data_IF_409008816728
#
_entry.id   IF_409008816728
#
_cell.length_a   1.000
_cell.length_b   1.000
_cell.length_c   1.000
_cell.angle_alpha   90.00
_cell.angle_beta   90.00
_cell.angle_gamma   90.00
#
_symmetry.space_group_name_H-M   'P 1'
#
loop_
_entity.id
_entity.type
_entity.pdbx_description
1 polymer ?
#
# COMPACT_ATOMS: atom_id res chain seq x y z
N UNK A 1 -55.61 -53.79 -84.31
CA UNK A 1 -55.24 -52.86 -83.91
C UNK A 1 -55.75 -52.78 -82.51
N UNK A 2 -55.04 -53.49 -81.26
CA UNK A 2 -54.92 -53.31 -79.68
C UNK A 2 -54.59 -51.88 -78.89
N UNK A 3 -55.05 -50.91 -78.58
CA UNK A 3 -54.30 -50.15 -78.15
C UNK A 3 -54.22 -50.19 -76.79
N UNK A 4 -53.13 -49.77 -76.29
CA UNK A 4 -52.64 -49.87 -74.45
C UNK A 4 -52.56 -48.59 -74.21
N UNK A 5 -53.68 -47.99 -73.21
CA UNK A 5 -53.44 -46.60 -72.70
C UNK A 5 -52.96 -47.10 -71.36
N UNK A 6 -51.46 -45.83 -71.48
CA UNK A 6 -50.96 -46.42 -70.09
C UNK A 6 -51.48 -45.42 -69.35
N UNK A 7 -51.42 -45.60 -68.17
CA UNK A 7 -51.90 -44.60 -67.11
C UNK A 7 -50.99 -44.59 -66.25
N UNK A 8 -49.95 -43.12 -66.20
CA UNK A 8 -48.77 -42.61 -65.59
C UNK A 8 -49.39 -41.97 -64.37
N UNK A 9 -49.73 -42.93 -62.80
CA UNK A 9 -49.94 -42.31 -61.61
C UNK A 9 -48.42 -41.43 -61.11
N UNK A 10 -48.65 -40.58 -60.89
CA UNK A 10 -47.67 -40.12 -59.82
C UNK A 10 -47.75 -40.06 -58.70
N UNK A 11 -46.61 -40.50 -58.15
CA UNK A 11 -46.82 -40.79 -56.42
C UNK A 11 -45.52 -38.99 -55.88
N UNK A 12 -46.46 -38.50 -55.47
CA UNK A 12 -45.58 -37.56 -54.71
C UNK A 12 -45.30 -37.94 -53.16
N UNK A 13 -44.17 -38.38 -52.91
CA UNK A 13 -44.06 -38.64 -51.73
C UNK A 13 -43.43 -36.87 -51.16
N UNK A 14 -43.91 -36.48 -49.64
CA UNK A 14 -43.91 -35.26 -49.18
C UNK A 14 -43.32 -35.63 -48.11
N UNK A 15 -41.84 -35.01 -47.66
CA UNK A 15 -41.14 -35.58 -46.71
C UNK A 15 -42.11 -34.61 -45.37
N UNK A 16 -42.71 -35.08 -44.61
CA UNK A 16 -42.86 -34.21 -43.43
C UNK A 16 -42.05 -34.02 -42.26
N UNK A 17 -41.05 -32.93 -42.43
CA UNK A 17 -40.26 -32.44 -41.15
C UNK A 17 -41.67 -32.51 -39.87
N UNK A 18 -41.19 -33.57 -38.67
CA UNK A 18 -41.96 -33.59 -37.37
C UNK A 18 -41.13 -32.15 -36.45
N UNK A 19 -41.94 -31.08 -36.52
CA UNK A 19 -41.52 -30.35 -35.71
C UNK A 19 -42.96 -30.21 -34.92
N UNK A 20 -42.25 -29.66 -33.44
CA UNK A 20 -43.66 -29.33 -32.49
C UNK A 20 -44.15 -28.24 -32.06
N UNK A 21 -44.70 -27.45 -32.42
CA UNK A 21 -45.63 -26.07 -32.17
C UNK A 21 -46.73 -26.09 -31.02
N UNK A 22 -46.78 -25.23 -30.40
CA UNK A 22 -47.67 -25.33 -29.45
C UNK A 22 -47.91 -23.56 -29.61
N UNK A 23 -49.25 -23.34 -29.51
CA UNK A 23 -49.48 -22.25 -29.47
C UNK A 23 -49.50 -21.51 -31.10
N UNK A 24 -47.97 -22.01 -32.22
CA UNK A 24 -47.78 -21.86 -33.01
C UNK A 24 -47.75 -22.90 -34.43
N UNK A 25 -48.19 -21.46 -35.74
CA UNK A 25 -48.29 -23.19 -36.94
C UNK A 25 -47.36 -22.83 -37.77
N UNK A 26 -46.33 -21.83 -37.05
CA UNK A 26 -45.07 -21.73 -38.14
C UNK A 26 -43.68 -21.87 -36.88
N UNK A 27 -43.65 -23.16 -36.32
CA UNK A 27 -42.59 -23.64 -35.47
C UNK A 27 -40.88 -23.05 -35.87
N UNK A 28 -40.36 -22.74 -34.79
CA UNK A 28 -38.82 -22.01 -35.70
C UNK A 28 -37.73 -22.71 -34.97
N UNK A 29 -38.02 -23.98 -34.27
CA UNK A 29 -37.25 -24.66 -33.63
C UNK A 29 -37.90 -25.96 -33.94
N UNK A 30 -37.10 -27.29 -33.77
CA UNK A 30 -37.94 -28.44 -33.48
C UNK A 30 -38.86 -28.49 -32.20
N UNK A 31 -38.81 -27.86 -30.90
CA UNK A 31 -39.75 -27.56 -30.22
C UNK A 31 -40.14 -25.95 -29.85
N UNK A 32 -41.20 -26.02 -30.31
CA UNK A 32 -41.68 -24.53 -30.11
C UNK A 32 -42.59 -24.29 -29.67
N UNK A 33 -42.96 -23.20 -28.05
CA UNK A 33 -44.10 -22.91 -27.42
C UNK A 33 -44.12 -21.48 -27.65
N UNK A 34 -45.62 -20.93 -27.94
CA UNK A 34 -45.19 -19.58 -28.40
C UNK A 34 -46.25 -19.20 -27.41
N UNK A 35 -46.21 -18.29 -25.82
CA UNK A 35 -46.92 -18.14 -24.94
C UNK A 35 -48.00 -17.26 -25.27
N UNK A 36 -47.99 -16.38 -25.94
CA UNK A 36 -49.36 -15.87 -26.31
C UNK A 36 -50.09 -15.45 -27.48
N UNK A 37 -49.94 -17.07 -28.20
CA UNK A 37 -50.19 -17.40 -29.54
C UNK A 37 -50.53 -16.19 -30.70
N UNK A 38 -48.99 -15.63 -30.30
CA UNK A 38 -49.22 -14.12 -30.87
C UNK A 38 -48.11 -13.92 -32.67
N UNK A 39 -47.49 -15.23 -32.70
CA UNK A 39 -46.25 -15.75 -33.59
C UNK A 39 -46.95 -15.73 -34.58
N UNK A 40 -46.32 -15.29 -35.96
CA UNK A 40 -46.46 -14.68 -37.46
C UNK A 40 -47.07 -15.97 -38.13
N UNK A 41 -48.37 -16.98 -38.56
CA UNK A 41 -48.13 -18.02 -39.61
C UNK A 41 -47.28 -18.22 -40.59
N UNK A 42 -46.64 -17.47 -41.01
CA UNK A 42 -45.14 -17.28 -41.78
C UNK A 42 -44.17 -16.40 -41.69
N UNK A 43 -43.38 -16.14 -42.07
CA UNK A 43 -41.59 -15.68 -41.16
C UNK A 43 -41.23 -15.68 -40.18
N UNK A 44 -40.14 -14.67 -39.96
CA UNK A 44 -39.92 -14.84 -38.43
C UNK A 44 -40.94 -13.81 -37.48
N UNK A 45 -41.31 -14.29 -36.20
CA UNK A 45 -41.85 -13.02 -34.96
C UNK A 45 -40.42 -12.27 -35.23
N UNK A 46 -41.25 -10.99 -34.63
CA UNK A 46 -40.98 -9.67 -34.08
C UNK A 46 -39.85 -9.80 -32.47
N UNK A 47 -39.17 -9.40 -32.37
CA UNK A 47 -38.77 -9.39 -31.05
C UNK A 47 -39.51 -9.62 -30.14
N UNK A 48 -40.65 -8.49 -29.85
CA UNK A 48 -41.96 -8.46 -29.03
C UNK A 48 -42.59 -9.75 -28.88
N UNK A 49 -42.98 -10.41 -29.80
CA UNK A 49 -43.66 -11.85 -30.00
C UNK A 49 -42.76 -12.49 -29.36
N UNK A 50 -41.37 -12.66 -29.81
CA UNK A 50 -40.64 -13.28 -29.15
C UNK A 50 -39.92 -13.46 -28.02
N UNK A 51 -40.54 -12.33 -27.00
CA UNK A 51 -40.21 -12.18 -25.75
C UNK A 51 -41.42 -13.05 -24.60
N UNK A 52 -41.84 -13.49 -25.61
CA UNK A 52 -42.99 -14.61 -24.47
C UNK A 52 -42.56 -16.19 -25.04
N UNK A 53 -41.78 -16.37 -26.39
CA UNK A 53 -41.42 -17.56 -26.34
C UNK A 53 -40.04 -18.69 -25.70
N UNK A 54 -40.44 -19.48 -25.95
CA UNK A 54 -39.50 -21.12 -26.06
C UNK A 54 -39.18 -21.99 -26.42
N UNK A 55 -37.77 -21.91 -27.06
CA UNK A 55 -37.74 -22.49 -28.38
C UNK A 55 -36.79 -23.36 -27.94
N UNK A 56 -36.99 -24.69 -28.73
CA UNK A 56 -35.66 -25.40 -28.84
C UNK A 56 -35.12 -26.13 -29.91
N UNK A 57 -33.76 -25.69 -30.75
CA UNK A 57 -33.22 -25.69 -31.59
C UNK A 57 -32.66 -27.21 -31.85
N UNK A 58 -32.23 -27.61 -33.13
CA UNK A 58 -32.25 -29.01 -33.95
C UNK A 58 -31.00 -29.28 -33.23
N UNK A 59 -29.81 -28.27 -32.77
CA UNK A 59 -28.70 -28.22 -32.29
C UNK A 59 -28.84 -28.77 -30.82
N UNK A 60 -30.16 -28.82 -29.81
CA UNK A 60 -30.26 -28.94 -28.69
C UNK A 60 -30.54 -27.65 -27.86
N UNK A 61 -30.14 -26.33 -28.62
CA UNK A 61 -29.82 -24.67 -27.48
C UNK A 61 -31.21 -24.35 -27.37
N UNK A 62 -31.37 -24.02 -25.64
CA UNK A 62 -32.84 -23.67 -25.74
C UNK A 62 -32.76 -22.10 -25.56
N UNK A 63 -33.44 -20.94 -26.30
CA UNK A 63 -34.06 -20.35 -25.98
C UNK A 63 -35.06 -19.75 -25.25
N UNK A 64 -35.12 -18.98 -24.53
CA UNK A 64 -35.90 -17.91 -23.57
C UNK A 64 -36.66 -16.57 -23.91
N UNK A 65 -37.63 -16.24 -25.00
CA UNK A 65 -37.66 -14.73 -25.33
C UNK A 65 -36.64 -14.36 -26.79
N UNK A 66 -35.61 -15.88 -27.69
CA UNK A 66 -35.53 -15.78 -28.37
C UNK A 66 -35.37 -16.97 -29.57
N UNK A 67 -35.87 -16.77 -30.56
CA UNK A 67 -35.91 -18.10 -31.42
C UNK A 67 -34.48 -18.02 -31.81
N UNK A 68 -33.19 -17.25 -31.80
CA UNK A 68 -32.25 -17.42 -31.85
C UNK A 68 -30.79 -17.45 -30.96
N UNK A 69 -31.31 -18.44 -30.04
CA UNK A 69 -30.20 -18.79 -29.05
C UNK A 69 -28.76 -18.93 -29.44
N UNK A 70 -27.86 -18.04 -28.86
CA UNK A 70 -26.60 -17.91 -29.18
C UNK A 70 -25.86 -19.31 -29.27
N UNK A 71 -25.34 -19.23 -30.47
CA UNK A 71 -24.45 -20.85 -30.86
C UNK A 71 -23.59 -21.31 -29.91
N UNK A 72 -22.95 -20.40 -28.90
CA UNK A 72 -22.16 -20.95 -27.66
C UNK A 72 -22.85 -21.21 -26.61
N UNK A 73 -24.69 -21.03 -26.35
CA UNK A 73 -25.03 -20.96 -25.22
C UNK A 73 -26.19 -22.90 -25.33
N UNK A 74 -26.27 -23.60 -24.43
CA UNK A 74 -26.91 -24.67 -24.38
C UNK A 74 -28.54 -23.89 -23.54
N UNK A 75 -28.10 -22.70 -22.99
CA UNK A 75 -29.33 -21.98 -22.76
C UNK A 75 -29.25 -20.34 -22.93
N UNK A 76 -30.29 -20.05 -23.86
CA UNK A 76 -30.23 -18.41 -24.35
C UNK A 76 -31.17 -17.97 -23.61
N UNK A 77 -31.32 -16.73 -22.52
CA UNK A 77 -32.51 -16.23 -21.72
C UNK A 77 -32.53 -14.57 -22.33
N UNK A 78 -33.25 -14.16 -23.29
CA UNK A 78 -33.14 -13.04 -23.71
C UNK A 78 -33.85 -12.16 -23.05
N UNK A 79 -34.07 -10.79 -23.13
CA UNK A 79 -35.64 -10.07 -22.21
C UNK A 79 -35.24 -8.88 -23.61
N UNK A 80 -35.04 -8.55 -24.66
CA UNK A 80 -34.50 -7.47 -25.18
C UNK A 80 -36.06 -7.07 -25.60
N UNK A 81 -36.61 -8.19 -26.30
CA UNK A 81 -37.90 -7.94 -26.81
C UNK A 81 -39.43 -7.37 -25.83
N UNK A 82 -38.56 -7.39 -24.27
CA UNK A 82 -39.78 -7.60 -23.28
C UNK A 82 -39.60 -5.08 -23.39
N UNK A 83 -40.21 -4.47 -22.92
CA UNK A 83 -40.70 -3.35 -22.66
C UNK A 83 -39.67 -3.11 -21.63
N UNK A 84 -39.36 -1.30 -21.71
CA UNK A 84 -38.07 -0.46 -20.13
C UNK A 84 -39.32 -1.14 -19.32
N UNK A 85 -38.53 -1.49 -18.06
CA UNK A 85 -39.77 -1.39 -17.24
C UNK A 85 -40.00 -2.93 -16.79
N UNK A 86 -40.15 -3.71 -17.86
CA UNK A 86 -40.96 -5.05 -17.60
C UNK A 86 -39.45 -5.60 -17.90
N UNK A 87 -38.12 -5.96 -17.97
CA UNK A 87 -36.89 -6.81 -18.12
C UNK A 87 -37.31 -7.53 -16.97
N UNK A 88 -36.69 -8.54 -16.98
CA UNK A 88 -36.39 -9.72 -16.01
C UNK A 88 -35.35 -10.37 -15.97
N UNK A 89 -34.59 -10.88 -14.67
CA UNK A 89 -33.56 -11.20 -14.28
C UNK A 89 -33.41 -13.01 -14.14
N UNK A 90 -32.73 -13.71 -13.68
CA UNK A 90 -31.72 -15.16 -13.63
C UNK A 90 -32.38 -14.81 -11.85
N UNK A 91 -33.27 -15.71 -11.56
CA UNK A 91 -33.31 -16.21 -10.04
C UNK A 91 -32.87 -17.69 -9.93
N UNK A 92 -31.61 -17.83 -9.88
CA UNK A 92 -30.87 -19.17 -9.49
C UNK A 92 -31.29 -20.58 -8.41
N UNK A 93 -30.84 -21.08 -8.10
CA UNK A 93 -31.18 -22.07 -7.07
C UNK A 93 -30.84 -21.31 -5.93
N UNK A 94 -31.66 -21.74 -4.40
CA UNK A 94 -30.81 -20.95 -3.00
C UNK A 94 -30.67 -21.72 -2.17
N UNK A 95 -29.83 -22.14 -1.75
CA UNK A 95 -29.72 -23.30 -0.41
C UNK A 95 -29.00 -22.18 0.98
N UNK A 96 -29.21 -22.54 1.99
CA UNK A 96 -28.50 -22.20 3.39
C UNK A 96 -27.35 -23.32 3.44
N UNK A 97 -26.21 -22.85 3.25
CA UNK A 97 -25.05 -23.78 3.16
C UNK A 97 -24.65 -23.63 4.39
N UNK A 98 -23.97 -24.47 5.11
CA UNK A 98 -23.76 -25.08 6.16
C UNK A 98 -22.12 -24.32 6.72
N UNK A 99 -20.95 -24.36 5.65
CA UNK A 99 -19.52 -24.12 5.85
C UNK A 99 -19.30 -24.25 4.39
N UNK A 100 -18.04 -23.48 4.01
CA UNK A 100 -17.20 -23.20 2.82
C UNK A 100 -16.89 -24.70 2.18
N UNK A 101 -17.34 -26.24 2.82
CA UNK A 101 -16.52 -27.36 2.24
C UNK A 101 -18.31 -28.04 2.03
N UNK A 102 -19.34 -27.43 2.27
CA UNK A 102 -20.55 -28.12 2.07
C UNK A 102 -20.72 -28.71 1.24
N UNK A 103 -20.85 -30.13 1.33
CA UNK A 103 -21.29 -31.25 0.46
C UNK A 103 -22.38 -32.19 1.03
N UNK A 104 -23.05 -31.43 1.67
CA UNK A 104 -24.11 -32.51 2.61
C UNK A 104 -25.39 -31.84 2.18
N UNK A 105 -25.25 -30.43 2.22
CA UNK A 105 -26.84 -29.62 1.58
C UNK A 105 -26.63 -29.52 -0.03
N UNK A 106 -25.75 -30.26 -0.56
CA UNK A 106 -26.03 -30.01 -1.94
C UNK A 106 -24.70 -31.37 -2.63
N UNK A 107 -24.93 -32.73 -2.41
CA UNK A 107 -24.13 -33.50 -2.82
C UNK A 107 -23.86 -34.15 -3.61
N UNK A 108 -22.61 -34.26 -3.68
CA UNK A 108 -21.35 -33.99 -4.86
C UNK A 108 -21.45 -32.82 -5.76
N UNK A 109 -21.69 -31.36 -5.26
CA UNK A 109 -21.61 -30.33 -5.52
C UNK A 109 -20.76 -30.47 -7.30
N UNK A 110 -21.34 -30.09 -8.65
CA UNK A 110 -20.69 -30.06 -9.25
C UNK A 110 -19.63 -29.13 -9.72
N UNK A 111 -18.19 -29.15 -10.33
CA UNK A 111 -17.61 -27.85 -10.16
C UNK A 111 -18.12 -26.90 -11.69
N UNK A 112 -18.06 -25.58 -10.95
CA UNK A 112 -18.97 -24.86 -11.68
C UNK A 112 -20.29 -24.30 -10.91
N UNK A 113 -20.42 -24.90 -10.22
CA UNK A 113 -22.39 -25.17 -9.43
C UNK A 113 -22.00 -23.82 -8.87
N UNK A 114 -23.64 -22.70 -9.37
CA UNK A 114 -23.67 -21.91 -8.91
C UNK A 114 -24.81 -21.70 -7.90
N UNK A 115 -24.96 -20.89 -7.07
CA UNK A 115 -25.98 -21.10 -5.90
C UNK A 115 -25.92 -19.93 -5.72
N UNK A 116 -26.94 -19.12 -4.81
CA UNK A 116 -27.56 -18.34 -3.90
C UNK A 116 -27.63 -18.66 -2.37
N UNK A 117 -26.37 -18.64 -1.68
CA UNK A 117 -26.40 -18.42 -0.66
C UNK A 117 -26.71 -17.90 0.72
N UNK A 118 -27.93 -18.08 1.16
CA UNK A 118 -28.77 -17.43 2.09
C UNK A 118 -28.10 -17.04 3.49
N UNK A 119 -27.45 -17.61 3.79
CA UNK A 119 -26.44 -16.72 5.07
C UNK A 119 -27.13 -17.45 6.44
N UNK A 120 -28.24 -18.21 6.47
CA UNK A 120 -28.73 -18.80 7.36
C UNK A 120 -29.16 -19.76 7.83
N UNK A 121 -27.56 -20.68 7.27
CA UNK A 121 -26.79 -21.57 7.59
C UNK A 121 -25.69 -21.19 8.26
N UNK A 122 -24.82 -22.42 8.49
CA UNK A 122 -23.52 -22.34 9.26
C UNK A 122 -22.80 -21.30 7.99
N UNK A 123 -22.80 -20.70 6.77
CA UNK A 123 -22.02 -20.39 6.32
C UNK A 123 -22.30 -18.74 6.29
N UNK A 124 -22.36 -17.93 7.02
CA UNK A 124 -22.79 -16.70 7.43
C UNK A 124 -22.78 -15.79 6.14
N UNK A 125 -22.06 -16.23 4.83
CA UNK A 125 -22.21 -15.78 3.69
C UNK A 125 -22.95 -15.30 2.50
N UNK A 126 -24.00 -14.14 2.83
CA UNK A 126 -25.22 -14.26 2.29
C UNK A 126 -25.21 -13.61 0.45
N UNK A 127 -24.94 -14.58 0.09
CA UNK A 127 -25.01 -14.10 -1.66
C UNK A 127 -24.63 -15.14 -2.53
N UNK A 128 -24.01 -14.99 -3.73
CA UNK A 128 -23.70 -15.64 -4.84
C UNK A 128 -22.47 -16.41 -4.66
N UNK A 129 -22.44 -17.86 -4.36
CA UNK A 129 -21.06 -18.42 -4.30
C UNK A 129 -21.33 -19.87 -5.57
N UNK A 130 -20.35 -19.96 -5.95
CA UNK A 130 -20.09 -21.21 -6.78
C UNK A 130 -19.02 -22.16 -6.30
N UNK A 131 -19.17 -23.58 -6.46
CA UNK A 131 -18.19 -24.52 -6.12
C UNK A 131 -16.94 -24.61 -7.18
N UNK A 132 -15.98 -24.42 -6.69
CA UNK A 132 -14.34 -24.41 -7.54
C UNK A 132 -14.12 -26.02 -6.86
N UNK A 133 -14.54 -27.49 -6.74
CA UNK A 133 -14.11 -28.17 -6.58
C UNK A 133 -13.64 -28.90 -5.08
N UNK A 134 -13.41 -28.14 -4.54
CA UNK A 134 -13.34 -27.85 -3.09
C UNK A 134 -13.90 -27.33 -2.17
N UNK A 135 -14.36 -26.15 -2.46
CA UNK A 135 -15.04 -25.08 -1.32
C UNK A 135 -16.00 -24.11 -2.64
N UNK A 136 -17.25 -23.72 -1.93
CA UNK A 136 -18.02 -22.89 -2.16
C UNK A 136 -17.35 -21.72 -1.61
N UNK A 137 -16.68 -20.68 -3.11
CA UNK A 137 -16.36 -19.63 -3.17
C UNK A 137 -17.22 -18.36 -3.68
N UNK A 138 -17.12 -16.79 -3.33
CA UNK A 138 -17.56 -15.87 -3.66
C UNK A 138 -17.07 -15.78 -5.41
N UNK A 139 -18.11 -15.13 -6.17
CA UNK A 139 -18.00 -15.16 -7.39
C UNK A 139 -16.61 -14.59 -8.02
N UNK A 140 -16.21 -13.41 -7.16
CA UNK A 140 -14.47 -12.68 -7.29
C UNK A 140 -13.92 -14.46 -7.00
N UNK A 141 -14.32 -15.45 -6.75
CA UNK A 141 -13.13 -16.35 -6.31
C UNK A 141 -12.40 -16.14 -5.24
N UNK A 142 -12.84 -15.48 -4.39
CA UNK A 142 -12.43 -14.95 -3.34
C UNK A 142 -12.74 -16.13 -2.24
N UNK A 143 -11.54 -16.98 -1.17
CA UNK A 143 -12.15 -17.95 -0.44
C UNK A 143 -13.15 -17.21 0.47
N UNK A 144 -13.79 -18.01 1.17
CA UNK A 144 -14.97 -17.68 2.95
C UNK A 144 -13.76 -18.29 4.00
N UNK A 145 -13.16 -18.70 3.70
CA UNK A 145 -12.23 -19.32 4.74
C UNK A 145 -11.14 -18.15 6.13
N UNK A 146 -11.70 -18.61 7.13
CA UNK A 146 -10.53 -17.37 7.55
C UNK A 146 -9.41 -17.69 7.72
N UNK A 147 -9.10 -15.57 7.26
CA UNK A 147 -7.97 -15.49 6.81
C UNK A 147 -6.72 -15.27 8.17
N UNK A 148 -5.69 -15.81 7.53
CA UNK A 148 -4.57 -16.12 8.32
C UNK A 148 -3.21 -15.32 7.85
N UNK A 149 -2.32 -14.66 8.30
CA UNK A 149 -0.66 -14.11 7.83
C UNK A 149 0.18 -14.87 8.75
N UNK A 150 1.41 -14.89 7.63
CA UNK A 150 2.59 -15.11 8.49
C UNK A 150 3.54 -13.90 9.30
N UNK A 151 3.44 -12.96 8.98
CA UNK A 151 3.44 -11.83 9.95
C UNK A 151 3.08 -10.49 9.17
N UNK A 152 2.70 -9.77 9.94
CA UNK A 152 2.41 -8.02 10.09
C UNK A 152 3.71 -7.29 9.58
N UNK A 153 4.56 -6.84 8.28
CA UNK A 153 5.28 -5.84 8.64
C UNK A 153 5.53 -4.54 9.09
N UNK A 154 5.40 -4.34 10.01
CA UNK A 154 5.04 -3.46 10.88
C UNK A 154 6.08 -2.00 10.77
N UNK A 155 7.36 -2.45 10.68
CA UNK A 155 8.63 -1.73 10.58
C UNK A 155 8.41 -1.16 8.91
N UNK A 156 7.45 -1.76 7.90
CA UNK A 156 6.89 -1.21 6.70
C UNK A 156 5.62 -0.77 6.36
N UNK A 157 5.23 -0.04 7.94
CA UNK A 157 3.78 0.96 7.60
C UNK A 157 4.12 2.03 6.88
N UNK A 158 3.76 2.70 6.28
CA UNK A 158 3.30 4.11 5.81
C UNK A 158 2.78 4.85 6.07
N UNK A 159 2.32 5.95 6.03
CA UNK A 159 0.92 7.19 6.22
C UNK A 159 1.03 7.52 4.90
N UNK A 160 -0.03 8.01 4.41
CA UNK A 160 -0.78 9.20 3.16
C UNK A 160 -1.53 10.11 2.99
N UNK A 161 -1.35 11.47 3.65
CA UNK A 161 -0.49 12.10 4.14
C UNK A 161 0.61 11.78 5.06
N UNK A 162 1.68 12.18 4.95
CA UNK A 162 2.46 11.40 6.36
C UNK A 162 2.74 12.02 7.58
N UNK A 163 2.04 12.81 7.88
CA UNK A 163 1.78 14.36 8.87
C UNK A 163 0.90 14.72 8.63
N UNK A 164 0.62 14.79 10.15
CA UNK A 164 -0.90 15.83 10.84
C UNK A 164 -0.74 17.03 11.72
N UNK A 165 -1.72 17.70 11.93
CA UNK A 165 -1.63 18.93 12.33
C UNK A 165 -2.41 18.77 13.69
N UNK A 166 -2.30 19.32 15.03
CA UNK A 166 -3.49 19.09 16.19
C UNK A 166 -4.53 20.42 15.44
N UNK A 167 -5.80 20.26 15.88
CA UNK A 167 -6.60 20.97 15.76
C UNK A 167 -7.62 21.04 13.92
N UNK A 168 -6.59 20.28 13.07
CA UNK A 168 -7.12 20.32 11.68
C UNK A 168 -7.52 18.92 11.23
N UNK A 169 -8.61 18.86 10.76
CA UNK A 169 -9.46 17.24 10.34
C UNK A 169 -8.11 17.01 9.01
N UNK A 170 -8.25 16.05 9.14
CA UNK A 170 -7.23 14.78 8.89
C UNK A 170 -8.07 13.54 7.92
N UNK A 171 -7.90 13.29 6.67
CA UNK A 171 -8.00 12.08 6.34
C UNK A 171 -6.87 11.21 5.57
N UNK A 172 -6.18 10.39 5.89
CA UNK A 172 -5.38 9.46 4.91
C UNK A 172 -5.04 8.06 5.28
N UNK A 173 -4.41 7.72 4.28
CA UNK A 173 -4.65 6.13 3.88
C UNK A 173 -3.33 5.32 4.33
N UNK A 174 -3.18 4.75 5.75
CA UNK A 174 -2.25 3.81 6.39
C UNK A 174 -1.65 2.26 5.57
N UNK A 175 -0.75 1.99 4.85
CA UNK A 175 -0.79 0.82 4.46
C UNK A 175 0.12 0.21 5.05
N UNK A 176 -0.42 -1.85 5.66
CA UNK A 176 -0.05 -2.38 6.49
C UNK A 176 0.56 -3.28 5.58
N UNK A 177 1.67 -3.54 5.08
CA UNK A 177 2.45 -4.86 4.79
C UNK A 177 2.22 -6.06 5.31
N UNK A 178 1.88 -7.06 5.04
CA UNK A 178 2.14 -8.15 5.46
C UNK A 178 2.76 -9.83 4.58
N UNK A 179 3.33 -10.86 5.00
CA UNK A 179 3.75 -12.21 4.34
C UNK A 179 2.41 -13.10 4.69
N UNK A 180 2.63 -14.46 3.89
CA UNK A 180 2.09 -15.94 4.30
C UNK A 180 0.73 -15.68 4.17
N UNK A 181 0.31 -14.73 3.67
CA UNK A 181 -1.48 -14.59 3.54
C UNK A 181 -2.22 -16.38 2.79
N UNK A 182 -3.44 -16.41 3.30
CA UNK A 182 -3.52 -17.49 2.87
C UNK A 182 -4.86 -17.54 1.86
N UNK A 183 -5.25 -15.91 1.22
CA UNK A 183 -6.62 -15.78 0.88
C UNK A 183 -7.87 -15.68 1.38
N UNK A 184 -7.83 -16.08 2.60
CA UNK A 184 -9.19 -16.30 3.74
C UNK A 184 -9.84 -14.91 3.98
N UNK A 185 -10.77 -14.50 4.46
CA UNK A 185 -11.52 -13.47 4.61
C UNK A 185 -11.04 -13.26 6.14
N UNK A 186 -11.26 -11.43 6.21
CA UNK A 186 -11.18 -10.99 7.10
C UNK A 186 -11.84 -9.88 7.93
N UNK A 187 -12.76 -9.87 8.54
CA UNK A 187 -13.73 -8.79 8.90
C UNK A 187 -13.48 -6.92 8.82
N UNK A 188 -14.17 -6.54 8.45
CA UNK A 188 -14.02 -4.85 8.65
C UNK A 188 -13.29 -4.88 10.46
N UNK A 189 -12.62 -3.42 10.34
CA UNK A 189 -11.89 -3.30 11.47
C UNK A 189 -12.35 -1.62 11.86
N UNK A 190 -12.42 -1.09 13.45
CA UNK A 190 -12.48 0.15 13.23
C UNK A 190 -11.64 0.51 14.49
N UNK A 191 -10.23 1.03 14.50
CA UNK A 191 -9.46 0.87 15.89
C UNK A 191 -9.50 2.26 16.05
N UNK A 192 -9.19 2.93 17.92
CA UNK A 192 -9.10 4.26 18.64
C UNK A 192 -10.54 4.68 18.57
N UNK A 193 -10.57 6.18 18.85
CA UNK A 193 -9.62 6.73 18.26
C UNK A 193 -8.32 6.76 19.45
N UNK A 194 -7.02 7.04 18.56
CA UNK A 194 -5.87 7.91 19.37
C UNK A 194 -5.58 8.63 19.14
N UNK A 195 -5.36 9.65 19.80
CA UNK A 195 -4.72 11.12 19.65
C UNK A 195 -6.15 11.72 18.62
N UNK A 196 -7.06 11.62 18.66
CA UNK A 196 -8.23 12.15 18.29
C UNK A 196 -8.10 11.31 16.61
N UNK A 197 -7.48 10.76 16.13
CA UNK A 197 -7.51 10.03 14.44
C UNK A 197 -7.95 8.24 14.66
N UNK A 198 -8.79 7.79 14.02
CA UNK A 198 -9.55 6.68 13.79
C UNK A 198 -9.42 5.74 12.88
N UNK A 199 -8.85 4.63 12.89
CA UNK A 199 -7.99 3.66 11.77
C UNK A 199 -9.36 2.95 11.04
N UNK A 200 -9.99 2.39 9.90
CA UNK A 200 -10.42 1.96 9.42
C UNK A 200 -9.97 0.96 8.09
N UNK A 201 -10.73 -0.25 8.27
CA UNK A 201 -10.68 -1.24 7.37
C UNK A 201 -11.56 -1.64 6.97
N UNK A 202 -11.99 -1.89 5.85
CA UNK A 202 -13.21 -2.66 5.42
C UNK A 202 -12.74 -4.13 5.15
N UNK A 203 -13.91 -4.98 5.51
CA UNK A 203 -13.80 -6.37 4.84
C UNK A 203 -13.71 -6.60 3.87
N UNK A 204 -12.53 -7.89 3.76
CA UNK A 204 -12.02 -8.66 2.43
C UNK A 204 -11.13 -9.95 2.42
N UNK A 205 -10.34 -9.99 1.80
CA UNK A 205 -9.66 -11.26 1.76
C UNK A 205 -7.93 -10.40 1.98
N UNK A 206 -7.59 -11.76 2.35
CA UNK A 206 -5.78 -11.67 2.22
C UNK A 206 -5.36 -12.24 0.62
N UNK A 207 -4.47 -11.65 0.83
CA UNK A 207 -3.88 -11.92 -0.83
C UNK A 207 -3.16 -13.56 -0.45
N UNK A 208 -3.12 -14.22 -1.37
CA UNK A 208 -2.37 -15.55 -1.12
C UNK A 208 -0.37 -15.28 -1.43
N UNK A 209 0.17 -15.05 -0.34
CA UNK A 209 1.47 -14.92 -0.33
C UNK A 209 1.72 -13.39 0.45
N UNK A 210 1.89 -12.42 0.00
CA UNK A 210 1.97 -11.01 0.44
C UNK A 210 1.20 -10.14 -0.30
N UNK A 211 0.83 -9.49 0.77
CA UNK A 211 -0.06 -8.12 0.43
C UNK A 211 0.05 -6.71 1.24
N UNK A 212 -0.78 -6.02 1.33
CA UNK A 212 -1.14 -4.85 1.98
C UNK A 212 -2.32 -4.62 2.44
N UNK A 213 -2.68 -4.14 3.90
CA UNK A 213 -3.95 -3.85 3.97
C UNK A 213 -3.86 -2.61 4.20
N UNK A 214 -4.93 -2.07 3.43
CA UNK A 214 -5.28 -0.72 2.85
C UNK A 214 -6.24 0.40 4.39
N UNK A 215 -5.72 0.55 5.52
CA UNK A 215 -6.56 1.51 6.46
C UNK A 215 -6.67 2.97 5.98
N UNK A 216 -8.01 3.22 5.99
CA UNK A 216 -8.38 4.41 6.45
C UNK A 216 -8.28 5.69 7.35
N UNK A 217 -7.53 6.17 7.85
CA UNK A 217 -7.26 6.65 9.12
C UNK A 217 -7.89 8.31 9.10
N UNK A 218 -8.58 8.75 10.04
CA UNK A 218 -9.82 9.84 9.92
C UNK A 218 -10.03 10.66 11.37
N UNK A 219 -10.13 11.69 11.41
CA UNK A 219 -10.22 12.41 12.81
C UNK A 219 -9.70 13.19 12.76
N UNK A 220 -10.04 14.67 14.44
CA UNK A 220 -8.97 15.94 14.26
C UNK A 220 -7.85 15.34 15.24
N UNK A 221 -6.48 15.88 14.58
CA UNK A 221 -5.69 14.96 15.78
C UNK A 221 -5.42 16.16 16.90
N UNK A 222 -5.45 15.63 17.96
CA UNK A 222 -5.20 16.58 19.52
C UNK A 222 -4.12 16.41 19.60
N UNK A 223 -2.25 15.92 18.88
CA UNK A 223 -1.12 15.99 18.43
C UNK A 223 -0.29 16.71 17.36
N UNK A 224 0.60 17.06 17.02
CA UNK A 224 1.46 17.47 15.52
C UNK A 224 2.06 16.57 15.70
N UNK A 225 2.51 15.90 14.10
CA UNK A 225 3.35 15.28 13.78
C UNK A 225 4.97 16.59 14.10
N UNK A 226 6.24 15.75 14.37
CA UNK A 226 6.52 14.62 14.80
C UNK A 226 6.17 13.84 16.02
N UNK A 227 5.14 14.02 16.43
CA UNK A 227 4.00 13.38 17.74
C UNK A 227 3.58 12.15 16.95
N UNK A 228 3.88 10.83 17.22
CA UNK A 228 3.33 9.40 16.54
C UNK A 228 2.15 8.87 17.39
N UNK A 229 1.29 8.41 16.35
CA UNK A 229 0.43 7.75 16.86
C UNK A 229 -0.14 6.63 16.58
N UNK A 230 -0.10 5.65 17.86
CA UNK A 230 -0.03 4.49 17.27
C UNK A 230 -1.46 3.42 17.50
N UNK A 231 -1.11 2.63 16.68
CA UNK A 231 -2.65 1.59 16.60
C UNK A 231 -2.65 0.07 16.40
N UNK A 232 -2.75 -0.43 17.91
CA UNK A 232 -2.92 -1.93 18.08
C UNK A 232 -3.55 -2.85 17.41
N UNK A 233 -2.94 -3.23 16.20
CA UNK A 233 -3.14 -3.45 14.81
C UNK A 233 -3.84 -5.20 15.42
N UNK A 234 -4.40 -6.08 15.79
CA UNK A 234 -4.53 -7.65 15.25
C UNK A 234 -5.65 -8.19 14.39
N UNK A 235 -4.87 -9.00 13.49
CA UNK A 235 -5.41 -9.55 12.23
C UNK A 235 -4.69 -10.68 11.45
N UNK A 236 -5.64 -11.63 10.94
CA UNK A 236 -4.96 -12.78 10.38
C UNK A 236 -4.03 -13.26 11.54
N UNK A 237 -4.71 -13.29 12.81
CA UNK A 237 -3.74 -14.35 13.86
C UNK A 237 -2.31 -13.43 14.35
N UNK A 238 -2.12 -12.42 14.21
CA UNK A 238 -0.69 -11.61 14.50
C UNK A 238 -1.27 -10.67 15.32
N UNK A 239 -0.33 -9.39 15.77
CA UNK A 239 -0.74 -8.29 16.21
C UNK A 239 0.21 -7.45 15.99
N UNK A 240 0.57 -5.93 16.32
CA UNK A 240 1.36 -5.48 15.44
C UNK A 240 1.16 -4.01 15.64
N UNK A 241 1.68 -3.32 16.07
CA UNK A 241 1.68 -1.37 16.90
C UNK A 241 2.07 -0.64 15.76
N UNK A 242 1.09 -0.46 14.91
CA UNK A 242 1.27 0.36 13.62
C UNK A 242 1.94 1.79 14.43
N UNK A 243 2.92 2.67 14.28
CA UNK A 243 3.08 4.04 14.38
C UNK A 243 3.29 4.86 13.12
N UNK A 244 2.68 5.76 13.15
CA UNK A 244 2.21 6.76 12.32
C UNK A 244 2.47 8.11 12.75
N UNK A 245 3.06 9.37 11.88
CA UNK A 245 2.46 10.36 12.23
C UNK A 245 4.14 11.39 12.11
N UNK A 246 5.08 10.36 12.39
CA UNK A 246 6.65 10.63 12.76
C UNK A 246 6.88 11.81 11.23
N UNK A 247 5.79 11.63 9.68
CA UNK A 247 6.46 12.52 9.20
C UNK A 247 7.04 11.30 7.78
N UNK A 248 7.27 11.40 6.84
CA UNK A 248 8.10 10.08 6.13
C UNK A 248 8.93 9.39 6.11
N UNK A 249 9.64 9.57 7.24
CA UNK A 249 10.93 8.55 7.63
C UNK A 249 11.63 8.29 6.55
N UNK A 250 12.15 7.25 6.41
CA UNK A 250 13.38 6.03 5.43
C UNK A 250 12.80 4.80 5.49
N UNK A 251 12.25 4.64 4.13
CA UNK A 251 11.90 3.30 4.18
C UNK A 251 13.14 2.65 3.79
N UNK A 252 13.47 0.70 3.82
CA UNK A 252 14.52 -0.04 4.05
C UNK A 252 15.36 0.74 2.40
N UNK A 253 16.66 0.80 2.28
CA UNK A 253 16.92 1.27 1.24
C UNK A 253 17.22 2.53 0.99
N UNK A 254 16.31 3.46 1.64
CA UNK A 254 16.81 4.96 0.59
C UNK A 254 17.94 5.49 1.57
N UNK A 255 18.01 6.36 0.59
CA UNK A 255 19.17 7.14 0.92
C UNK A 255 18.85 8.77 1.07
N UNK A 256 18.87 9.91 1.71
CA UNK A 256 18.67 10.76 1.86
C UNK A 256 19.88 12.21 1.90
N UNK A 257 20.79 12.67 1.56
CA UNK A 257 21.18 13.55 1.60
C UNK A 257 20.89 15.45 2.15
N UNK A 258 21.28 15.96 2.98
CA UNK A 258 21.43 17.18 3.29
C UNK A 258 22.59 18.12 3.20
N UNK A 259 22.29 19.07 3.28
CA UNK A 259 23.10 20.28 2.99
C UNK A 259 23.25 21.75 3.81
N UNK A 260 23.87 22.18 4.93
CA UNK A 260 23.62 23.19 5.03
C UNK A 260 25.25 24.42 5.15
N UNK A 261 25.20 25.44 5.46
CA UNK A 261 26.01 26.73 4.96
C UNK A 261 26.22 27.73 6.17
N UNK A 262 26.82 27.84 6.75
CA UNK A 262 27.15 29.21 8.06
C UNK A 262 27.89 29.75 8.23
N UNK A 263 28.52 31.12 8.75
CA UNK A 263 29.57 31.83 8.59
C UNK A 263 30.15 30.79 9.36
N UNK A 264 32.03 30.64 9.32
CA UNK A 264 32.63 30.25 9.78
C UNK A 264 33.31 30.79 11.30
N UNK A 265 32.49 32.05 11.70
CA UNK A 265 33.26 33.13 12.53
C UNK A 265 32.62 32.37 13.76
N UNK A 266 31.67 32.01 13.85
CA UNK A 266 30.34 32.12 14.59
C UNK A 266 30.55 30.57 16.17
N UNK A 267 30.06 30.41 17.10
CA UNK A 267 30.09 29.48 17.97
C UNK A 267 28.84 29.70 18.08
N UNK A 268 28.54 27.98 18.95
CA UNK A 268 27.27 27.84 19.00
C UNK A 268 26.71 26.37 18.30
N UNK A 269 25.36 26.24 18.91
CA UNK A 269 25.04 24.82 17.88
C UNK A 269 24.76 25.27 16.88
N UNK A 270 24.72 24.19 15.74
CA UNK A 270 23.96 24.07 14.65
C UNK A 270 22.95 24.51 14.37
N UNK A 271 22.04 23.85 15.60
CA UNK A 271 20.40 24.19 15.21
C UNK A 271 20.56 26.24 15.56
N UNK A 272 21.16 26.55 16.24
CA UNK A 272 20.93 28.10 15.92
C UNK A 272 21.24 28.66 14.58
N UNK A 273 22.16 28.36 13.78
CA UNK A 273 22.17 28.78 12.48
C UNK A 273 21.66 28.09 11.51
N UNK A 274 21.01 27.03 11.81
CA UNK A 274 20.15 26.24 10.54
C UNK A 274 18.67 25.37 11.31
N UNK A 275 18.02 25.61 10.44
CA UNK A 275 16.55 25.79 11.00
C UNK A 275 15.75 24.62 10.78
N UNK A 276 16.19 23.92 9.73
CA UNK A 276 15.99 22.74 8.95
C UNK A 276 16.93 21.21 9.12
N UNK A 277 17.40 20.90 10.22
CA UNK A 277 18.20 19.84 10.51
C UNK A 277 17.52 18.53 10.54
N UNK A 278 18.15 17.29 9.72
CA UNK A 278 17.50 16.11 9.66
C UNK A 278 17.10 15.06 11.19
N UNK A 279 15.84 15.22 11.19
CA UNK A 279 15.66 14.25 12.08
C UNK A 279 15.22 12.88 11.94
N UNK A 280 15.68 11.80 12.25
CA UNK A 280 15.67 10.26 12.50
C UNK A 280 14.75 9.61 13.14
N UNK A 281 13.80 8.97 12.24
CA UNK A 281 12.81 8.78 12.88
C UNK A 281 11.59 9.01 14.05
N UNK A 282 12.01 11.05 13.25
CA UNK A 282 10.82 11.72 14.46
C UNK A 282 11.15 12.08 15.34
N UNK A 283 12.26 11.06 16.19
CA UNK A 283 12.93 11.24 17.36
C UNK A 283 14.24 11.97 17.34
N UNK A 284 15.43 11.78 16.59
CA UNK A 284 16.38 11.94 16.54
C UNK A 284 17.00 13.29 15.65
N UNK A 285 17.26 14.32 16.08
CA UNK A 285 18.10 15.19 15.56
C UNK A 285 19.40 14.97 15.32
N UNK A 286 20.04 15.35 14.21
CA UNK A 286 21.49 15.03 13.69
C UNK A 286 21.84 16.08 13.96
N UNK A 287 23.03 17.20 15.10
CA UNK A 287 23.24 18.52 15.24
C UNK A 287 24.66 18.44 15.93
N UNK A 288 25.23 19.82 16.08
CA UNK A 288 26.86 19.73 16.53
C UNK A 288 26.70 21.06 17.33
N UNK A 289 27.48 20.73 18.05
CA UNK A 289 28.01 21.99 18.72
C UNK A 289 29.46 22.40 17.88
N UNK A 290 29.61 23.67 18.22
CA UNK A 290 30.84 24.36 17.75
C UNK A 290 31.56 25.45 18.81
N UNK A 291 32.51 25.21 19.54
CA UNK A 291 33.04 26.17 20.49
C UNK A 291 33.80 27.30 19.74
N UNK A 292 33.84 27.47 18.82
CA UNK A 292 34.52 29.03 18.36
C UNK A 292 34.64 29.09 17.08
N UNK A 293 35.56 30.15 16.26
CA UNK A 293 35.86 30.10 14.88
C UNK A 293 36.17 28.98 14.23
N UNK A 294 36.17 28.35 13.11
CA UNK A 294 36.69 26.93 12.36
C UNK A 294 37.53 27.69 11.48
N UNK A 295 38.10 28.82 11.46
CA UNK A 295 39.44 29.77 10.60
C UNK A 295 40.91 28.96 10.94
N UNK A 296 41.13 28.01 12.09
CA UNK A 296 42.07 27.73 12.52
C UNK A 296 42.65 26.60 10.94
N UNK A 297 43.71 26.87 11.21
CA UNK A 297 44.64 25.58 10.19
C UNK A 297 44.91 24.33 10.29
N UNK A 298 45.98 23.63 10.70
CA UNK A 298 46.48 22.14 11.04
C UNK A 298 45.84 22.02 12.26
N UNK A 299 45.44 21.14 12.27
CA UNK A 299 45.01 20.32 13.94
C UNK A 299 44.03 20.73 14.54
N UNK A 300 43.28 22.37 14.02
CA UNK A 300 42.07 22.60 14.40
C UNK A 300 40.54 21.65 14.85
N UNK A 301 40.41 21.63 16.14
CA UNK A 301 38.82 20.82 16.53
C UNK A 301 38.04 21.89 16.68
N UNK A 302 36.90 21.94 16.05
CA UNK A 302 35.94 23.19 16.30
C UNK A 302 34.30 22.44 15.85
N UNK A 303 34.65 21.19 16.10
CA UNK A 303 33.20 20.50 15.80
C UNK A 303 33.28 19.94 16.33
N UNK A 304 32.16 19.06 17.12
CA UNK A 304 31.60 18.07 17.51
C UNK A 304 29.83 17.62 17.78
N UNK A 305 30.16 16.87 17.01
CA UNK A 305 28.89 16.18 16.44
C UNK A 305 27.94 15.36 17.55
N UNK A 306 26.46 15.86 17.30
CA UNK A 306 25.86 15.04 18.61
C UNK A 306 24.29 15.06 18.25
N UNK A 307 23.82 13.98 18.89
CA UNK A 307 22.77 13.24 18.18
C UNK A 307 20.99 14.42 19.76
N UNK A 308 20.55 14.93 19.44
CA UNK A 308 19.40 15.37 20.00
C UNK A 308 18.02 15.02 20.29
N UNK A 309 17.40 14.12 21.02
CA UNK A 309 15.98 13.51 21.41
C UNK A 309 15.29 14.86 21.27
N UNK A 310 14.27 15.17 20.23
CA UNK A 310 13.43 16.39 20.32
C UNK A 310 11.94 15.61 20.36
N UNK A 311 11.84 14.34 20.47
CA UNK A 311 10.46 13.94 21.24
C UNK A 311 10.55 14.19 22.70
N UNK A 312 8.88 14.18 23.02
CA UNK A 312 8.30 14.38 24.26
C UNK A 312 8.58 13.76 25.37
N UNK A 313 9.20 12.12 24.90
CA UNK A 313 9.77 11.61 26.27
C UNK A 313 11.06 10.58 25.92
N UNK A 314 11.55 10.10 26.93
CA UNK A 314 13.03 9.37 26.55
C UNK A 314 13.15 8.37 25.55
N UNK A 315 14.41 8.64 24.80
CA UNK A 315 14.42 7.70 23.61
C UNK A 315 15.77 6.77 23.99
N UNK A 316 15.44 5.44 23.88
CA UNK A 316 16.28 4.28 23.67
C UNK A 316 17.10 3.77 22.64
N UNK A 317 18.22 3.98 22.38
CA UNK A 317 19.03 4.06 20.57
C UNK A 317 20.15 3.48 21.44
N UNK A 318 21.05 2.70 20.40
CA UNK A 318 22.39 2.11 20.34
C UNK A 318 23.12 3.37 18.93
N UNK A 319 24.17 3.22 19.49
CA UNK A 319 25.07 4.00 18.13
C UNK A 319 26.52 3.27 18.12
N UNK A 320 27.06 3.48 17.32
CA UNK A 320 28.58 3.10 16.79
C UNK A 320 28.76 3.99 16.24
N UNK A 321 29.85 4.98 15.81
CA UNK A 321 30.77 5.68 15.75
C UNK A 321 31.91 5.06 14.84
N UNK A 322 32.18 5.17 13.42
CA UNK A 322 33.50 5.29 13.22
C UNK A 322 34.68 6.20 13.00
N UNK A 323 34.79 6.19 14.48
CA UNK A 323 35.63 7.56 14.74
C UNK A 323 37.27 7.18 15.13
N UNK A 324 38.52 8.33 15.46
CA UNK A 324 39.24 8.04 16.17
C UNK A 324 39.67 8.02 17.11
N UNK A 325 38.38 7.79 18.37
CA UNK A 325 38.63 7.69 19.70
C UNK A 325 37.43 6.38 19.98
N UNK A 326 37.90 5.18 21.17
CA UNK A 326 36.99 4.34 21.47
C UNK A 326 36.29 4.57 22.16
N UNK A 327 35.94 5.86 23.05
CA UNK A 327 35.36 6.04 24.20
C UNK A 327 33.64 6.59 24.28
N UNK A 328 33.12 6.93 22.71
CA UNK A 328 31.78 7.52 22.54
C UNK A 328 30.69 7.03 22.32
N UNK A 329 30.99 5.40 21.42
CA UNK A 329 30.16 4.53 21.45
C UNK A 329 29.18 4.25 22.49
N UNK A 330 27.85 4.38 22.22
CA UNK A 330 27.03 3.83 23.48
C UNK A 330 26.14 2.85 22.75
N UNK A 331 25.70 1.59 23.90
CA UNK A 331 24.89 0.83 23.80
C UNK A 331 23.74 0.84 25.18
N UNK A 332 22.64 0.54 24.71
CA UNK A 332 21.47 0.76 25.32
C UNK A 332 20.50 1.76 25.82
N UNK A 333 21.45 3.14 25.45
CA UNK A 333 21.59 4.32 26.38
C UNK A 333 19.74 4.97 25.71
N UNK A 334 19.76 5.73 26.84
CA UNK A 334 18.32 6.35 27.12
C UNK A 334 18.71 7.19 27.02
N UNK A 335 18.54 8.02 25.90
CA UNK A 335 18.66 9.92 25.69
C UNK A 335 17.22 10.51 26.45
N UNK A 336 17.68 11.07 27.50
CA UNK A 336 16.07 12.07 28.24
C UNK A 336 15.15 13.38 26.68
N UNK A 337 14.57 13.69 26.86
CA UNK A 337 13.86 14.71 26.11
C UNK A 337 15.13 16.12 26.38
N UNK A 338 14.62 16.64 24.98
CA UNK A 338 15.65 17.72 24.73
C UNK A 338 14.68 19.17 25.27
N UNK A 339 14.27 19.75 26.23
CA UNK A 339 13.64 20.96 26.03
C UNK A 339 14.37 21.85 25.64
N UNK A 340 14.63 22.81 24.44
CA UNK A 340 15.71 24.41 24.08
C UNK A 340 15.14 25.11 25.32
N UNK A 341 16.88 25.22 25.70
CA UNK A 341 16.93 26.44 26.84
C UNK A 341 17.90 27.74 26.28
N UNK A 342 17.04 28.58 26.87
CA UNK A 342 17.84 30.12 26.50
C UNK A 342 16.96 30.63 24.98
N UNK A 343 17.88 31.92 24.70
CA UNK A 343 17.53 32.21 22.96
C UNK A 343 18.23 32.96 22.05
N UNK A 344 17.77 32.71 20.76
CA UNK A 344 18.96 33.39 20.03
C UNK A 344 20.20 32.45 19.64
N UNK A 345 21.24 32.99 19.67
CA UNK A 345 22.66 32.04 19.59
C UNK A 345 23.05 31.21 21.23
N UNK A 346 22.20 31.42 21.73
CA UNK A 346 22.25 30.40 23.29
C UNK A 346 21.20 29.62 23.33
N UNK A 347 20.48 29.48 22.35
CA UNK A 347 19.90 28.04 22.33
C UNK A 347 20.22 26.68 21.99
N UNK A 348 20.23 26.08 23.34
CA UNK A 348 21.03 24.88 23.86
C UNK A 348 19.91 23.54 23.55
N UNK A 349 20.18 22.48 23.48
CA UNK A 349 19.39 21.38 23.59
C UNK A 349 20.32 21.59 25.03
N UNK A 350 19.15 20.96 26.38
CA UNK A 350 19.00 20.37 27.42
C UNK A 350 19.62 18.82 27.75
N UNK A 351 19.41 18.37 26.52
CA UNK A 351 20.10 16.91 26.92
C UNK A 351 20.64 16.38 25.21
N UNK A 352 21.60 15.83 25.40
CA UNK A 352 22.32 15.56 24.15
C UNK A 352 23.08 14.56 24.05
N UNK A 353 23.92 13.55 23.19
CA UNK A 353 24.90 12.77 23.48
C UNK A 353 25.81 12.98 22.04
N UNK A 354 27.29 12.96 22.95
CA UNK A 354 28.62 12.85 21.83
C UNK A 354 28.39 11.99 21.06
N UNK A 355 28.99 12.08 19.76
CA UNK A 355 29.48 10.90 18.99
C UNK A 355 30.95 10.74 18.76
N UNK A 356 31.54 11.80 19.24
CA UNK A 356 32.96 12.18 19.28
C UNK A 356 33.31 13.40 20.55
N UNK A 357 34.80 13.42 20.85
CA UNK A 357 35.79 14.52 21.35
C UNK A 357 35.77 16.03 20.61
N UNK A 358 35.15 15.66 19.61
CA UNK A 358 35.22 16.90 18.93
C UNK A 358 36.63 16.09 17.72
N UNK A 359 36.16 16.61 16.31
CA UNK A 359 36.62 16.46 15.10
C UNK A 359 37.50 17.30 14.49
N UNK A 360 38.82 16.55 13.76
CA UNK A 360 38.99 17.44 12.73
C UNK A 360 38.78 18.24 11.80
N UNK A 361 38.28 19.82 11.99
CA UNK A 361 37.60 20.42 11.58
C UNK A 361 38.37 22.33 11.45
N UNK A 362 38.42 22.65 10.51
CA UNK A 362 38.97 23.86 10.49
C UNK A 362 39.39 24.35 8.73
N UNK A 363 40.19 24.99 8.43
CA UNK A 363 40.18 25.72 7.05
C UNK A 363 41.10 24.84 5.98
N UNK A 364 42.24 24.47 6.89
CA UNK A 364 43.39 23.15 6.37
C UNK A 364 44.44 23.85 5.54
N UNK A 365 44.77 23.08 4.81
CA UNK A 365 45.63 24.42 3.84
C UNK A 365 45.30 25.40 3.22
N UNK A 366 43.62 26.29 3.34
CA UNK A 366 43.48 27.45 3.17
C UNK A 366 43.97 28.00 1.85
N UNK A 367 44.15 27.28 1.03
CA UNK A 367 44.75 27.54 -0.53
C UNK A 367 43.58 28.64 -1.17
N UNK A 368 44.03 29.59 -2.23
CA UNK A 368 43.27 30.19 -2.78
C UNK A 368 43.19 30.22 -4.29
N UNK A 369 42.45 30.11 -4.93
CA UNK A 369 42.74 30.12 -6.40
C UNK A 369 43.13 31.65 -7.23
N UNK A 370 44.08 31.58 -7.92
CA UNK A 370 44.96 32.46 -8.24
C UNK A 370 46.11 33.46 -7.83
N UNK A 371 46.09 32.80 -6.16
CA UNK A 371 46.89 33.32 -5.01
C UNK A 371 47.52 32.68 -4.70
N UNK A 372 47.49 31.57 -4.00
CA UNK A 372 48.52 30.57 -3.30
C UNK A 372 48.80 29.95 -4.61
N UNK A 373 50.23 29.56 -4.48
CA UNK A 373 51.19 28.38 -5.32
C UNK A 373 50.48 27.21 -5.32
N UNK A 374 49.63 26.15 -6.55
CA UNK A 374 49.26 24.85 -6.84
C UNK A 374 50.27 23.91 -6.28
N UNK A 375 49.73 23.00 -5.65
CA UNK A 375 50.50 21.84 -4.78
C UNK A 375 50.97 21.19 -6.48
N UNK A 376 52.56 20.51 -6.57
CA UNK A 376 52.93 18.93 -7.36
C UNK A 376 52.50 18.32 -7.06
N UNK A 377 52.67 18.11 -5.59
CA UNK A 377 52.36 16.69 -4.67
C UNK A 377 51.70 16.72 -3.36
N UNK A 378 51.15 15.72 -2.92
CA UNK A 378 50.18 16.07 -1.71
C UNK A 378 50.48 15.14 -1.06
N UNK A 379 51.15 15.08 0.35
CA UNK A 379 51.04 14.42 1.67
C UNK A 379 51.50 14.81 2.94
N UNK A 380 50.93 15.30 4.20
CA UNK A 380 51.44 15.70 5.87
C UNK A 380 50.87 16.70 6.23
N UNK A 381 51.03 17.59 7.30
CA UNK A 381 50.20 18.16 8.03
C UNK A 381 49.63 19.36 7.40
N UNK A 382 48.53 19.89 7.78
CA UNK A 382 47.51 20.62 6.87
C UNK A 382 46.61 20.71 6.44
N UNK A 383 46.29 19.57 6.34
CA UNK A 383 44.71 19.46 5.48
C UNK A 383 43.92 18.33 7.06
N UNK A 384 44.18 18.03 7.93
CA UNK A 384 43.66 17.24 9.15
C UNK A 384 42.37 17.76 8.78
N UNK A 385 41.39 16.27 7.93
CA UNK A 385 39.92 17.09 8.07
C UNK A 385 39.26 15.21 8.35
N UNK A 386 37.90 15.47 9.56
CA UNK A 386 38.10 14.11 9.65
C UNK A 386 35.93 14.25 9.21
N UNK A 387 35.97 13.15 8.99
CA UNK A 387 34.29 12.50 8.69
C UNK A 387 33.78 11.87 9.79
N UNK A 388 32.86 11.78 10.78
CA UNK A 388 32.15 10.91 11.04
C UNK A 388 31.06 9.73 10.38
N UNK A 389 31.19 8.94 10.55
CA UNK A 389 30.28 7.52 10.12
C UNK A 389 30.05 7.17 11.24
N UNK A 390 28.49 7.03 11.48
CA UNK A 390 28.15 5.94 12.24
C UNK A 390 26.72 5.27 12.04
N UNK A 391 26.64 3.90 12.55
CA UNK A 391 25.71 3.69 12.70
C UNK A 391 24.42 3.73 14.22
N UNK A 392 23.23 3.47 13.56
CA UNK A 392 22.01 4.11 15.03
C UNK A 392 21.10 2.81 14.76
N UNK A 393 20.71 2.40 15.85
CA UNK A 393 19.75 1.26 15.79
C UNK A 393 18.57 2.53 17.10
N UNK A 394 17.27 2.47 16.30
CA UNK A 394 16.56 3.40 16.76
C UNK A 394 14.91 2.70 16.12
N UNK A 395 14.25 2.16 17.52
CA UNK A 395 12.71 1.76 17.16
C UNK A 395 12.78 0.42 16.05
N UNK A 396 13.89 -0.46 16.17
CA UNK A 396 13.93 -1.77 15.25
C UNK A 396 13.97 -1.12 14.21
N UNK A 397 14.63 -0.02 13.57
CA UNK A 397 15.27 0.32 12.38
C UNK A 397 17.07 0.54 12.72
N UNK A 398 17.50 0.08 11.70
CA UNK A 398 19.50 0.44 11.36
C UNK A 398 19.13 1.40 10.44
N UNK A 399 20.37 2.80 10.87
CA UNK A 399 19.89 3.59 9.87
C UNK A 399 21.56 3.74 10.10
N UNK A 400 22.51 4.36 8.83
CA UNK A 400 23.98 4.68 8.30
C UNK A 400 23.71 6.01 8.04
N UNK A 401 24.52 6.91 9.06
CA UNK A 401 25.11 8.25 8.76
C UNK A 401 26.20 8.65 8.42
N UNK A 402 26.24 9.69 7.58
CA UNK A 402 27.58 10.52 7.26
C UNK A 402 27.47 11.64 7.59
N UNK A 403 28.49 12.37 8.12
CA UNK A 403 28.81 13.53 8.78
C UNK A 403 29.88 14.11 8.16
N UNK A 404 30.33 14.64 6.86
CA UNK A 404 31.04 15.55 6.25
C UNK A 404 31.06 16.68 5.96
N UNK A 405 31.66 17.49 7.05
CA UNK A 405 31.76 19.07 7.20
C UNK A 405 32.90 19.65 6.77
N UNK A 406 32.85 20.62 5.87
CA UNK A 406 33.95 21.56 5.36
C UNK A 406 34.20 23.07 5.63
N UNK A 407 35.09 23.36 5.93
CA UNK A 407 35.19 25.23 5.66
C UNK A 407 35.75 25.67 4.62
N UNK A 408 35.15 26.38 4.02
CA UNK A 408 35.08 26.76 2.42
C UNK A 408 35.87 28.53 2.77
N UNK A 409 36.99 28.87 2.32
CA UNK A 409 36.86 30.03 2.11
C UNK A 409 36.94 31.02 0.80
N UNK A 410 35.85 30.20 0.60
CA UNK A 410 35.62 31.19 -1.00
C UNK A 410 36.40 31.59 -1.76
N UNK A 411 37.73 31.29 -2.21
CA UNK A 411 38.69 31.71 -2.24
C UNK A 411 39.03 33.22 -2.08
N UNK A 412 38.70 33.55 -1.35
CA UNK A 412 39.00 35.11 -0.47
C UNK A 412 40.27 35.01 0.28
N UNK A 413 40.84 35.77 0.85
CA UNK A 413 41.92 36.05 1.84
C UNK A 413 41.22 36.07 3.35
N UNK A 414 39.81 36.68 3.16
CA UNK A 414 39.34 37.61 4.29
C UNK A 414 38.55 36.33 5.28
N UNK A 415 39.17 36.07 6.58
CA UNK A 415 38.08 34.83 7.09
C UNK A 415 37.04 35.68 7.29
N UNK A 416 36.47 36.45 7.54
CA UNK A 416 35.36 37.04 7.53
C UNK A 416 33.94 36.27 6.19
N UNK A 417 34.67 36.15 5.28
CA UNK A 417 33.69 34.85 4.16
C UNK A 417 34.14 33.86 4.53
N UNK A 418 35.04 33.02 5.00
CA UNK A 418 34.64 31.73 5.53
C UNK A 418 33.41 30.94 5.97
N UNK A 419 33.32 30.11 5.44
CA UNK A 419 31.98 29.15 5.55
C UNK A 419 31.64 28.01 5.85
N UNK A 420 31.75 27.84 6.75
CA UNK A 420 31.07 26.14 7.32
C UNK A 420 29.88 25.76 6.13
N UNK A 421 30.53 24.40 5.66
CA UNK A 421 29.22 23.89 4.77
C UNK A 421 29.27 22.22 5.56
N UNK A 422 28.05 21.64 5.87
CA UNK A 422 27.66 20.76 6.58
C UNK A 422 26.91 19.52 5.81
N UNK A 423 27.69 18.69 4.92
CA UNK A 423 26.85 17.63 4.95
C UNK A 423 26.60 16.50 5.37
N UNK A 424 25.41 15.79 5.31
CA UNK A 424 24.90 14.61 5.68
C UNK A 424 24.57 13.88 4.81
N UNK A 425 24.73 12.51 4.75
CA UNK A 425 24.07 11.74 4.44
C UNK A 425 23.11 10.38 5.54
N UNK A 426 21.88 10.38 5.09
CA UNK A 426 21.13 9.11 6.12
C UNK A 426 20.76 7.85 5.14
N UNK A 427 21.25 6.79 5.40
CA UNK A 427 20.48 5.20 4.81
C UNK A 427 19.95 4.62 5.93
N UNK A 428 18.95 4.34 5.27
CA UNK A 428 17.76 3.22 6.40
C UNK A 428 17.96 1.42 5.68
N UNK A 429 19.01 1.15 6.59
CA UNK A 429 19.65 0.05 6.04
C UNK A 429 18.80 -1.01 6.31
N UNK A 430 18.11 -1.10 7.80
CA UNK A 430 16.77 -2.35 7.90
C UNK A 430 15.18 -1.14 9.12
#
# INVERSE_FOLDING_TARGET
MRKIILSITIASFNLFYSQVGINTSNPKGVFHVDGAKDNPSTGNPTAAQQANDFVVTSSGNVGIGTNSPNSSALLDVNVDGLASGSKKGFLGPKAALTSQTDQTTIPSPATGLLVYNLGTGGLVYNGYVFWNGTEWRTFNNGSLAPGTVGAITCNGITLSPSTYTTGVPYTGTMNVPYTGGNGGIYAAQTIGPVNGLTATLSAGNFNSGSGTLSYTVSGTPTVTSPITTTFSLNIGGKTCNAVIGAGDGLAPGDLVFYKAGFSANVSGWMSAFVTDLPIIGGKIRLDAWFNGASNGGNGSVTMWPRLVNTSSSPVKLWFSALTNVDRFNASNYLLAPSTPTGSGATLAPSAYMELDNGIYYGVGYNDILGSTTPRTTGSGEGGHQEVLTMDLSLDDKWYRVYYFPTVDNMNTTSTADNMRVIYLSIQRLY
#
